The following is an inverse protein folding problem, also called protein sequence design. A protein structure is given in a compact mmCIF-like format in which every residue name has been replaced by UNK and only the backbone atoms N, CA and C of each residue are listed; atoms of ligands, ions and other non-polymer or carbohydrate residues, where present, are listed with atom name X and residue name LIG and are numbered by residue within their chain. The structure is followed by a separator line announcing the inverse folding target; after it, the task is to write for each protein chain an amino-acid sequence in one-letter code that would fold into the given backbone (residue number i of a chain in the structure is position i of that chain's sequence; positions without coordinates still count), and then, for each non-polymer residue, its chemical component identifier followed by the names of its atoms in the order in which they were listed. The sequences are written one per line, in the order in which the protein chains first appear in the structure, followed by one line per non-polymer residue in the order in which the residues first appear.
data_IF_317829940540
#
_entry.id   IF_317829940540
#
_cell.length_a   1.000
_cell.length_b   1.000
_cell.length_c   1.000
_cell.angle_alpha   90.00
_cell.angle_beta   90.00
_cell.angle_gamma   90.00
#
_symmetry.space_group_name_H-M   'P 1'
#
loop_
_entity.id
_entity.type
_entity.pdbx_description
1 polymer ?
#
# COMPACT_ATOMS: atom_id res chain seq x y z
N UNK A 1 -26.15 -5.90 3.13
CA UNK A 1 -25.50 -7.47 2.65
C UNK A 1 -24.96 -7.29 1.04
N UNK A 2 -23.47 -7.42 1.28
CA UNK A 2 -22.61 -7.17 -0.03
C UNK A 2 -22.78 -7.99 -0.50
N UNK A 3 -23.55 -9.16 -0.80
CA UNK A 3 -23.23 -10.57 -1.25
C UNK A 3 -24.31 -11.02 -2.57
N UNK A 4 -23.74 -10.90 -3.72
CA UNK A 4 -24.77 -11.32 -4.52
C UNK A 4 -24.38 -12.30 -5.93
N UNK A 5 -25.12 -12.43 -6.11
CA UNK A 5 -24.11 -13.98 -7.43
C UNK A 5 -24.89 -13.60 -8.44
N UNK A 6 -24.02 -14.18 -9.47
CA UNK A 6 -24.06 -14.39 -10.92
C UNK A 6 -23.74 -13.42 -12.40
N UNK A 7 -23.26 -13.25 -13.18
CA UNK A 7 -22.58 -12.77 -14.68
C UNK A 7 -21.47 -12.47 -14.85
N UNK A 8 -20.15 -12.89 -15.51
CA UNK A 8 -19.05 -12.28 -15.91
C UNK A 8 -19.36 -10.89 -16.56
N UNK A 9 -19.00 -9.96 -15.95
CA UNK A 9 -18.75 -8.64 -16.86
C UNK A 9 -17.79 -8.72 -17.50
N UNK A 10 -17.94 -8.02 -18.97
CA UNK A 10 -16.58 -8.03 -19.88
C UNK A 10 -15.72 -7.19 -18.99
N UNK A 11 -13.95 -7.18 -19.34
CA UNK A 11 -13.03 -6.76 -18.17
C UNK A 11 -13.09 -5.13 -19.25
N UNK A 12 -12.31 -4.41 -18.08
CA UNK A 12 -12.48 -2.93 -19.13
C UNK A 12 -11.67 -2.93 -20.69
N UNK A 13 -11.63 -2.09 -20.65
CA UNK A 13 -11.20 -1.39 -22.24
C UNK A 13 -9.66 -1.02 -21.94
N UNK A 14 -9.22 -1.16 -22.35
CA UNK A 14 -7.41 -0.83 -22.21
C UNK A 14 -7.58 0.35 -21.95
N UNK A 15 -7.12 1.19 -21.06
CA UNK A 15 -6.67 2.85 -20.29
C UNK A 15 -5.36 2.52 -20.48
N UNK A 16 -4.83 3.86 -20.98
CA UNK A 16 -3.79 4.36 -21.15
C UNK A 16 -2.98 4.24 -19.34
N UNK A 17 -1.73 3.64 -19.70
CA UNK A 17 -1.02 3.31 -18.19
C UNK A 17 -0.63 5.07 -17.33
N UNK A 18 -1.62 5.57 -17.10
CA UNK A 18 -2.00 6.93 -16.40
C UNK A 18 -0.95 6.70 -14.95
N UNK A 19 -1.23 5.65 -14.18
CA UNK A 19 -0.65 5.05 -13.61
C UNK A 19 -0.04 3.96 -13.27
N UNK A 20 1.09 3.83 -12.93
CA UNK A 20 2.38 2.44 -12.60
C UNK A 20 2.75 2.31 -11.55
N UNK A 21 2.66 1.12 -11.28
CA UNK A 21 3.80 0.55 -10.23
C UNK A 21 5.37 0.58 -10.40
N UNK A 22 6.01 1.78 -9.69
CA UNK A 22 7.64 1.67 -9.86
C UNK A 22 8.30 0.90 -8.86
N UNK A 23 8.70 -0.40 -9.33
CA UNK A 23 9.43 -1.63 -8.83
C UNK A 23 11.14 -1.53 -8.57
N UNK A 24 10.94 -0.83 -7.29
CA UNK A 24 12.43 -1.04 -7.00
C UNK A 24 13.03 -2.59 -6.58
N UNK A 25 14.52 -2.91 -6.78
CA UNK A 25 15.06 -4.16 -6.02
C UNK A 25 15.66 -3.32 -4.56
N UNK A 26 15.74 -3.47 -3.78
CA UNK A 26 16.35 -3.38 -2.22
C UNK A 26 17.02 -4.59 -1.37
N UNK A 27 18.12 -4.26 -0.87
CA UNK A 27 19.29 -4.93 -0.33
C UNK A 27 19.42 -4.58 1.19
N UNK A 28 18.92 -4.98 1.93
CA UNK A 28 19.31 -4.62 3.52
C UNK A 28 18.90 -6.12 4.22
N UNK A 29 19.44 -5.96 5.72
CA UNK A 29 19.04 -7.36 6.25
C UNK A 29 17.86 -7.11 6.82
N UNK A 30 17.07 -6.37 7.80
CA UNK A 30 15.98 -6.12 8.28
C UNK A 30 15.27 -4.71 7.98
N UNK A 31 13.61 -4.85 8.57
CA UNK A 31 13.18 -3.38 9.00
C UNK A 31 12.49 -3.61 10.02
N UNK A 32 11.83 -2.81 10.67
CA UNK A 32 10.75 -2.92 11.61
C UNK A 32 9.74 -3.61 11.09
N UNK A 33 8.78 -4.10 11.68
CA UNK A 33 7.26 -4.72 11.01
C UNK A 33 6.45 -3.59 10.63
N UNK A 34 6.41 -2.51 11.94
CA UNK A 34 5.47 -1.18 11.67
C UNK A 34 6.15 0.01 10.82
N UNK A 35 7.05 -0.19 10.12
CA UNK A 35 7.92 1.00 9.35
C UNK A 35 6.77 1.81 8.57
N UNK A 36 5.68 1.44 8.67
CA UNK A 36 4.99 2.16 7.44
C UNK A 36 4.76 3.57 7.63
N UNK A 37 5.06 4.01 8.43
CA UNK A 37 5.27 6.13 9.05
C UNK A 37 6.87 6.98 8.54
N UNK A 38 7.71 5.99 9.50
CA UNK A 38 8.97 5.70 9.37
C UNK A 38 9.50 5.83 7.79
N UNK A 39 9.53 4.99 6.89
CA UNK A 39 9.08 4.65 5.35
C UNK A 39 8.74 5.81 4.84
N UNK A 40 7.41 6.74 5.05
CA UNK A 40 6.67 7.01 4.21
C UNK A 40 7.58 8.56 4.31
N UNK A 41 7.88 9.05 6.10
CA UNK A 41 8.57 10.48 5.83
C UNK A 41 10.27 10.44 5.56
N UNK A 42 10.94 9.39 5.17
CA UNK A 42 12.10 8.67 4.40
C UNK A 42 11.92 9.33 3.19
N UNK A 43 10.75 7.93 2.20
CA UNK A 43 10.49 8.94 1.01
C UNK A 43 9.98 10.45 0.75
N UNK A 44 9.32 10.78 1.47
CA UNK A 44 8.98 12.41 1.47
C UNK A 44 10.74 13.08 1.69
N UNK A 45 11.17 12.75 2.40
CA UNK A 45 12.45 13.56 2.64
C UNK A 45 13.44 13.93 1.00
N UNK A 46 13.17 12.32 -0.18
CA UNK A 46 14.17 12.06 -1.16
C UNK A 46 12.93 12.76 -2.55
N UNK A 47 11.67 12.23 -1.99
CA UNK A 47 10.48 12.77 -3.37
C UNK A 47 9.27 13.70 -2.41
N UNK A 48 9.39 15.03 -2.28
CA UNK A 48 8.56 15.86 -1.15
C UNK A 48 7.04 15.89 -1.94
N UNK A 49 6.95 15.36 -3.57
CA UNK A 49 5.89 15.93 -4.43
C UNK A 49 4.84 14.64 -3.74
N UNK A 50 5.53 13.34 -3.29
CA UNK A 50 4.50 12.10 -2.62
C UNK A 50 3.60 12.29 -1.65
N UNK A 51 4.13 13.20 -0.87
CA UNK A 51 2.85 13.96 0.14
C UNK A 51 1.98 14.57 -0.38
N UNK A 52 2.06 15.37 -1.45
CA UNK A 52 1.17 15.98 -2.53
C UNK A 52 0.66 15.63 -3.15
N UNK A 53 0.91 15.04 -3.83
CA UNK A 53 -0.05 14.01 -5.20
C UNK A 53 -0.85 12.87 -4.36
N UNK A 54 -2.27 13.15 -4.73
CA UNK A 54 -2.90 12.03 -3.96
C UNK A 54 -3.25 10.95 -5.13
N UNK A 55 -2.49 11.01 -6.08
CA UNK A 55 -2.64 9.65 -6.87
C UNK A 55 -1.05 8.84 -6.95
N UNK A 56 -0.11 9.36 -6.31
CA UNK A 56 0.94 8.77 -5.55
C UNK A 56 0.63 7.79 -4.26
N UNK A 57 0.79 6.54 -3.92
CA UNK A 57 1.20 5.49 -3.39
C UNK A 57 2.65 4.95 -3.08
N UNK A 58 2.38 4.66 -1.57
CA UNK A 58 3.68 3.77 -1.09
C UNK A 58 3.20 2.46 -0.46
N UNK A 59 3.37 1.38 -1.23
CA UNK A 59 3.01 -0.33 -0.58
C UNK A 59 4.15 -0.43 0.25
N UNK A 60 3.51 -1.11 1.55
CA UNK A 60 4.03 -1.21 2.88
C UNK A 60 5.26 -2.24 2.21
N UNK A 61 5.86 -2.74 2.97
CA UNK A 61 7.12 -3.46 2.58
C UNK A 61 6.52 -4.95 3.10
N UNK A 62 5.91 -5.77 2.86
CA UNK A 62 5.66 -7.15 3.66
C UNK A 62 6.50 -8.53 3.31
N UNK A 63 7.16 -8.79 4.40
CA UNK A 63 7.52 -10.21 4.30
C UNK A 63 7.52 -11.72 4.02
N UNK A 64 7.27 -12.32 4.02
CA UNK A 64 6.77 -13.69 3.65
C UNK A 64 5.57 -13.98 4.64
N UNK A 65 4.21 -13.93 4.00
CA UNK A 65 2.79 -13.64 4.92
C UNK A 65 3.14 -15.47 5.29
N UNK A 66 2.50 -16.13 5.97
CA UNK A 66 2.39 -17.66 6.45
C UNK A 66 2.02 -18.59 5.89
N UNK A 67 3.26 -18.91 5.09
CA UNK A 67 3.05 -19.89 3.93
C UNK A 67 3.99 -20.83 4.07
N UNK A 68 3.90 -22.26 4.36
CA UNK A 68 4.68 -23.09 5.09
C UNK A 68 5.16 -22.78 6.70
N UNK A 69 4.33 -21.98 7.96
CA UNK A 69 4.55 -21.97 8.91
C UNK A 69 5.57 -20.97 9.33
N UNK A 70 6.06 -20.25 8.88
CA UNK A 70 6.69 -18.91 8.75
C UNK A 70 5.32 -17.86 9.74
N UNK A 71 6.16 -17.76 11.32
CA UNK A 71 5.14 -17.36 11.80
C UNK A 71 5.12 -15.62 11.17
N UNK A 72 4.15 -14.88 11.20
CA UNK A 72 4.30 -13.11 11.02
C UNK A 72 5.46 -12.30 12.32
N UNK A 73 5.84 -11.46 12.36
CA UNK A 73 6.71 -11.23 13.48
C UNK A 73 5.67 -10.13 14.08
N UNK A 74 5.27 -10.29 15.41
CA UNK A 74 4.67 -9.19 15.99
C UNK A 74 4.92 -7.77 15.76
N UNK A 75 3.88 -6.90 16.23
CA UNK A 75 4.31 -5.53 16.19
C UNK A 75 5.78 -4.71 16.44
N UNK A 76 6.21 -5.27 17.29
CA UNK A 76 7.85 -5.70 18.17
C UNK A 76 8.60 -6.02 17.16
N UNK A 77 8.75 -6.58 16.63
CA UNK A 77 9.79 -7.76 15.58
C UNK A 77 10.14 -7.11 14.37
N UNK A 78 11.10 -7.73 13.91
CA UNK A 78 11.88 -7.30 12.53
C UNK A 78 11.61 -8.27 11.25
N UNK A 79 11.02 -7.22 10.20
CA UNK A 79 10.76 -7.93 9.07
C UNK A 79 11.89 -8.06 8.57
N UNK A 80 12.82 -9.30 8.15
CA UNK A 80 13.78 -9.76 7.52
C UNK A 80 13.57 -9.85 5.70
N UNK A 81 14.03 -8.83 5.12
CA UNK A 81 14.35 -8.62 3.89
C UNK A 81 14.89 -9.69 3.03
N UNK A 82 14.27 -10.07 2.27
CA UNK A 82 14.80 -11.00 1.16
C UNK A 82 15.17 -10.77 0.16
N UNK A 83 15.86 -11.80 -0.91
CA UNK A 83 16.35 -11.04 -2.35
C UNK A 83 14.89 -10.54 -3.00
N UNK A 84 13.88 -11.00 -3.26
CA UNK A 84 12.83 -10.94 -3.61
C UNK A 84 11.77 -9.74 -3.02
N UNK A 85 11.87 -9.44 -1.97
CA UNK A 85 11.45 -8.31 -1.56
C UNK A 85 12.07 -6.98 -2.10
N UNK A 86 11.02 -6.30 -2.30
CA UNK A 86 10.38 -4.99 -3.27
C UNK A 86 10.35 -3.58 -2.55
N UNK A 87 10.59 -2.57 -2.70
CA UNK A 87 9.83 -1.14 -2.27
C UNK A 87 9.32 -0.74 -3.78
N UNK A 88 8.19 -0.96 -3.86
CA UNK A 88 6.81 -0.21 -4.99
C UNK A 88 6.56 0.66 -4.67
N UNK A 89 6.18 1.59 -5.41
CA UNK A 89 5.75 2.76 -5.13
C UNK A 89 4.72 3.15 -6.88
N UNK A 90 3.52 3.24 -6.64
CA UNK A 90 2.13 3.51 -7.32
C UNK A 90 2.59 5.64 -7.37
N UNK A 91 2.46 4.89 -8.70
CA UNK A 91 2.37 7.10 -9.35
C UNK A 91 2.16 6.85 -10.89
N UNK A 92 1.84 8.26 -11.27
CA UNK A 92 1.71 8.98 -12.41
C UNK A 92 2.59 8.77 -13.63
N UNK A 93 2.68 8.48 -14.76
CA UNK A 93 3.89 8.13 -15.55
C UNK A 93 4.51 9.08 -15.74
N UNK A 94 4.44 10.13 -15.67
CA UNK A 94 5.04 11.18 -15.41
C UNK A 94 6.03 11.58 -14.14
N UNK A 95 5.78 11.23 -13.17
CA UNK A 95 6.64 11.01 -12.12
C UNK A 95 7.55 10.17 -12.12
N UNK A 96 7.58 9.16 -12.94
CA UNK A 96 8.58 7.90 -12.68
C UNK A 96 10.62 8.18 -12.55
N UNK A 97 10.27 9.11 -13.84
CA UNK A 97 11.75 9.88 -14.08
C UNK A 97 12.29 10.40 -12.50
N UNK A 98 11.38 11.10 -11.94
CA UNK A 98 11.39 11.95 -10.56
C UNK A 98 12.07 10.53 -9.81
N UNK A 99 11.17 9.62 -9.69
CA UNK A 99 11.16 8.68 -8.43
C UNK A 99 11.90 7.91 -8.56
N UNK A 100 13.39 7.48 -10.06
CA UNK A 100 13.97 6.89 -10.25
C UNK A 100 15.50 7.44 -9.50
N UNK A 101 15.52 8.54 -9.10
CA UNK A 101 16.56 9.06 -7.94
C UNK A 101 16.12 8.33 -6.67
N UNK A 102 15.55 7.45 -6.33
CA UNK A 102 15.85 6.58 -5.48
C UNK A 102 16.92 5.70 -5.77
N UNK A 103 16.84 5.10 -6.99
CA UNK A 103 17.81 4.44 -7.55
C UNK A 103 19.31 4.48 -6.97
N UNK A 104 20.05 3.84 -5.84
CA UNK A 104 21.40 4.00 -5.84
C UNK A 104 21.37 4.55 -4.55
N UNK A 105 20.01 5.26 -3.86
CA UNK A 105 20.03 5.86 -2.86
C UNK A 105 20.34 4.71 -1.40
N UNK A 106 20.39 4.95 -0.09
CA UNK A 106 20.07 4.32 1.33
C UNK A 106 19.61 4.85 2.39
N UNK A 107 18.38 4.07 2.14
CA UNK A 107 17.19 4.50 3.35
C UNK A 107 17.62 4.21 4.62
N UNK A 108 17.45 4.79 5.75
CA UNK A 108 17.73 4.35 7.37
C UNK A 108 15.86 4.54 7.72
N UNK A 109 15.31 3.72 8.67
CA UNK A 109 14.56 3.36 9.26
C UNK A 109 14.55 3.03 10.84
N UNK A 110 14.32 3.90 11.58
CA UNK A 110 14.83 3.66 12.94
C UNK A 110 15.95 2.79 13.27
N UNK A 111 16.86 3.15 12.49
CA UNK A 111 18.23 2.25 12.73
C UNK A 111 18.81 1.02 12.18
N UNK A 112 17.77 0.94 10.97
CA UNK A 112 17.57 -0.27 10.15
C UNK A 112 18.21 0.02 8.83
N UNK A 113 18.82 0.06 8.22
CA UNK A 113 19.44 0.56 6.94
C UNK A 113 19.02 -0.71 5.11
N UNK A 114 18.48 -0.15 4.43
CA UNK A 114 18.68 -0.94 3.40
C UNK A 114 18.99 0.24 1.95
N UNK A 115 19.65 -0.58 1.24
CA UNK A 115 20.06 0.15 -0.26
C UNK A 115 19.04 -0.21 -1.54
N UNK A 116 18.34 1.13 -2.14
CA UNK A 116 17.34 1.00 -3.10
C UNK A 116 18.01 1.22 -4.31
N UNK A 117 17.78 -0.35 -4.97
CA UNK A 117 18.55 -0.85 -6.65
C UNK A 117 17.92 -0.01 -7.97
N UNK A 118 18.04 -0.91 -8.73
CA UNK A 118 17.14 -0.01 -10.21
C UNK A 118 16.03 -0.62 -9.93
N UNK A 119 14.76 0.55 -10.41
CA UNK A 119 13.78 0.20 -10.45
C UNK A 119 12.97 -0.45 -12.12
N UNK A 120 11.84 -0.89 -12.19
CA UNK A 120 11.35 -1.29 -13.15
C UNK A 120 10.05 -1.36 -13.14
N UNK A 121 8.98 -0.33 -14.45
CA UNK A 121 8.17 0.06 -14.66
C UNK A 121 7.12 -1.09 -14.65
N UNK A 122 5.83 -1.47 -13.62
CA UNK A 122 5.25 -2.35 -13.78
C UNK A 122 3.45 -1.51 -14.10
N UNK A 123 2.94 -2.07 -15.77
CA UNK A 123 1.80 -1.52 -15.79
C UNK A 123 1.02 -2.06 -15.09
N UNK A 124 -0.03 -1.34 -14.86
CA UNK A 124 -1.81 -1.48 -13.68
C UNK A 124 -2.22 -2.67 -14.51
N UNK A 125 -2.48 -3.77 -14.44
CA UNK A 125 -3.54 -4.86 -14.99
C UNK A 125 -4.91 -4.66 -14.05
N UNK A 126 -6.17 -4.38 -14.75
CA UNK A 126 -7.08 -4.32 -14.62
C UNK A 126 -7.62 -5.64 -13.37
N UNK A 127 -8.39 -5.65 -12.17
CA UNK A 127 -8.46 -6.63 -11.38
C UNK A 127 -9.54 -6.56 -10.79
N UNK A 128 -10.87 -7.91 -11.06
CA UNK A 128 -12.13 -7.47 -10.37
C UNK A 128 -12.26 -7.71 -9.52
N UNK A 129 -11.07 -8.08 -8.69
CA UNK A 129 -10.86 -8.38 -7.05
C UNK A 129 -9.89 -7.05 -6.27
N UNK A 130 -10.43 -6.67 -5.58
CA UNK A 130 -9.28 -5.52 -5.07
C UNK A 130 -8.79 -5.53 -3.25
N UNK A 131 -8.13 -5.51 -2.82
CA UNK A 131 -7.30 -6.23 -1.77
C UNK A 131 -6.55 -4.83 -1.08
N UNK A 132 -7.22 -4.32 -0.17
CA UNK A 132 -6.18 -3.56 0.84
C UNK A 132 -6.39 -4.09 2.49
N UNK A 133 -4.77 -3.61 2.52
CA UNK A 133 -4.42 -4.55 4.61
C UNK A 133 -4.90 -3.78 5.61
N UNK A 134 -4.96 -2.26 4.97
CA UNK A 134 -5.45 -1.16 6.02
C UNK A 134 -6.12 -0.36 4.89
N UNK A 135 -7.34 0.32 5.53
CA UNK A 135 -8.32 1.40 5.13
C UNK A 135 -8.46 2.25 6.02
N UNK A 136 -7.87 3.83 5.99
CA UNK A 136 -8.35 4.84 6.68
C UNK A 136 -9.84 4.95 6.59
N UNK A 137 -10.01 5.17 7.50
CA UNK A 137 -11.82 5.66 8.13
C UNK A 137 -11.87 6.82 8.80
N UNK A 138 -12.79 7.88 7.93
CA UNK A 138 -13.38 9.10 8.64
C UNK A 138 -14.11 8.72 9.61
N UNK A 139 -14.92 7.55 9.60
CA UNK A 139 -16.07 7.58 10.49
C UNK A 139 -15.80 6.78 11.46
N UNK A 140 -15.61 7.32 13.04
CA UNK A 140 -15.25 6.45 13.69
C UNK A 140 -16.68 5.41 13.89
N UNK A 141 -16.37 4.48 13.66
CA UNK A 141 -17.22 3.20 13.64
C UNK A 141 -16.51 1.97 14.08
N UNK A 142 -16.94 0.83 15.21
CA UNK A 142 -17.14 -0.19 15.20
C UNK A 142 -17.65 -1.47 14.76
N UNK A 143 -18.81 -0.58 14.13
CA UNK A 143 -19.54 -1.31 13.12
C UNK A 143 -19.32 -2.26 11.93
N UNK A 144 -19.31 -2.97 11.34
CA UNK A 144 -19.20 -3.82 10.45
C UNK A 144 -19.96 -3.24 9.09
N UNK A 145 -21.21 -3.52 9.67
CA UNK A 145 -22.38 -3.20 8.77
C UNK A 145 -22.18 -1.50 8.48
N UNK A 146 -22.21 -0.63 9.27
CA UNK A 146 -21.54 0.76 9.10
C UNK A 146 -20.44 1.02 7.77
N UNK A 147 -18.84 0.69 8.26
CA UNK A 147 -17.96 0.44 7.53
C UNK A 147 -18.55 -0.09 6.33
N UNK A 148 -18.86 -1.24 6.14
CA UNK A 148 -19.23 -1.95 4.48
C UNK A 148 -19.84 -0.95 3.80
N UNK A 149 -21.46 0.22 4.57
CA UNK A 149 -21.96 1.27 3.46
C UNK A 149 -21.37 2.35 3.56
N UNK A 150 -20.16 2.98 4.31
CA UNK A 150 -19.30 3.68 3.60
C UNK A 150 -18.50 3.48 3.05
N UNK A 151 -17.71 2.64 2.75
CA UNK A 151 -16.87 1.84 1.80
C UNK A 151 -17.65 1.61 0.44
N UNK A 152 -18.53 1.40 0.42
CA UNK A 152 -19.59 1.01 -0.82
C UNK A 152 -19.91 2.69 -0.91
N UNK A 153 -20.44 3.52 -0.67
CA UNK A 153 -20.67 4.82 -0.77
C UNK A 153 -19.20 5.85 -1.53
N UNK A 154 -18.00 5.56 -1.21
CA UNK A 154 -16.68 5.69 -1.12
C UNK A 154 -16.22 5.29 -2.61
N UNK A 155 -16.91 4.01 -2.74
CA UNK A 155 -16.49 3.48 -4.26
C UNK A 155 -17.79 4.27 -5.15
N UNK A 156 -18.78 4.33 -4.86
CA UNK A 156 -19.66 4.62 -5.98
C UNK A 156 -19.44 6.18 -6.55
N UNK A 157 -18.58 7.27 -5.27
CA UNK A 157 -18.25 8.20 -5.59
C UNK A 157 -16.78 7.78 -6.98
N UNK A 158 -16.28 7.16 -6.84
CA UNK A 158 -15.04 6.58 -7.69
C UNK A 158 -16.15 5.58 -8.72
N UNK A 159 -17.22 5.82 -9.32
CA UNK A 159 -18.21 5.02 -10.00
C UNK A 159 -17.48 3.32 -10.63
N UNK A 160 -16.69 2.52 -8.97
CA UNK A 160 -16.38 1.53 -9.34
C UNK A 160 -17.97 0.64 -8.20
N UNK A 161 -18.46 -0.14 -9.33
CA UNK A 161 -19.44 -0.69 -8.74
C UNK A 161 -19.12 -2.21 -8.15
N UNK A 162 -19.35 -2.16 -6.49
CA UNK A 162 -18.87 -3.45 -5.59
C UNK A 162 -20.12 -3.94 -5.25
N UNK A 163 -20.01 -5.08 -6.07
CA UNK A 163 -21.00 -6.32 -5.71
C UNK A 163 -20.52 -6.96 -4.42
N UNK A 164 -19.53 -7.44 -4.03
CA UNK A 164 -18.94 -7.94 -2.85
C UNK A 164 -17.75 -7.35 -2.30
N UNK A 165 -18.16 -7.40 -1.04
CA UNK A 165 -17.16 -6.71 0.12
C UNK A 165 -17.28 -7.94 1.06
N UNK A 166 -16.17 -7.70 1.15
CA UNK A 166 -15.56 -8.29 2.98
C UNK A 166 -14.75 -7.05 3.76
N UNK A 167 -15.30 -7.36 4.68
CA UNK A 167 -14.45 -6.26 5.64
C UNK A 167 -13.19 -7.44 6.60
N UNK A 168 -12.12 -6.68 7.10
CA UNK A 168 -10.88 -7.15 7.73
C UNK A 168 -11.01 -7.54 8.82
N UNK A 169 -10.21 -7.34 9.68
CA UNK A 169 -10.11 -7.36 11.12
C UNK A 169 -9.57 -5.66 11.24
N UNK A 170 -10.39 -5.21 12.44
CA UNK A 170 -9.58 -3.49 13.19
C UNK A 170 -8.44 -3.55 13.59
N UNK A 171 -7.45 -2.95 13.27
CA UNK A 171 -6.43 -2.46 13.18
C UNK A 171 -6.00 -1.37 13.41
N UNK A 172 -5.23 -1.11 14.66
CA UNK A 172 -4.54 0.17 14.72
C UNK A 172 -2.99 0.64 13.83
N UNK A 173 -3.35 1.93 13.13
CA UNK A 173 -1.42 2.06 12.79
C UNK A 173 -1.33 3.54 13.80
N UNK A 174 -0.04 3.18 14.98
CA UNK A 174 0.34 3.63 15.42
C UNK A 174 1.81 4.29 14.80
N UNK A 175 1.65 5.81 15.55
CA UNK A 175 2.07 6.93 14.78
C UNK A 175 3.20 7.22 15.67
N UNK A 176 4.70 8.30 16.09
CA UNK A 176 4.95 8.75 17.13
C UNK A 176 4.39 9.75 17.94
N UNK A 177 3.26 10.04 17.60
CA UNK A 177 2.12 10.97 18.19
C UNK A 177 1.10 10.26 19.31
N UNK A 178 0.93 8.94 18.58
CA UNK A 178 -0.05 8.13 19.43
C UNK A 178 -0.70 7.48 17.82
N UNK A 179 -2.17 6.82 18.22
CA UNK A 179 -2.56 5.90 17.18
C UNK A 179 -2.52 6.91 15.60
N UNK A 180 -2.85 6.66 14.75
CA UNK A 180 -3.74 7.22 13.18
C UNK A 180 -4.71 7.49 13.65
N UNK A 181 -5.25 9.21 13.21
CA UNK A 181 -6.46 9.22 13.25
C UNK A 181 -7.58 8.89 12.33
N UNK A 182 -8.57 8.86 13.08
CA UNK A 182 -9.45 8.64 11.57
C UNK A 182 -9.07 10.26 10.24
N UNK A 183 -9.51 9.93 9.49
CA UNK A 183 -9.21 11.04 8.37
C UNK A 183 -10.40 11.96 9.07
N UNK A 184 -10.18 13.15 8.33
CA UNK A 184 -11.04 14.56 8.99
C UNK A 184 -12.18 15.17 7.75
#
# INVERSE_FOLDING_TARGET
MFWQDDTPQQGPEIVPDLIVDLVFKICGRDLPSEHGYALSQALASILPWIETDPTAGIHLIHGAESGNGWLRPADDELLQLSKRTRLVLRLPQEKVDSARSLSGQAIEIEGHRFEVGPARVRPLNPMSTVFARHIAIEAETDDEEQFLYWAAEQLDDLAVPARKMLCGRRREIQLPDGPYPPAA
#
